data_IF_134515254336
#
_entry.id   IF_134515254336
#
_cell.length_a   1.000
_cell.length_b   1.000
_cell.length_c   1.000
_cell.angle_alpha   90.00
_cell.angle_beta   90.00
_cell.angle_gamma   90.00
#
_symmetry.space_group_name_H-M   'P 1'
#
loop_
_entity.id
_entity.type
_entity.pdbx_description
1 polymer ?
#
# COMPACT_ATOMS: atom_id res chain seq x y z
N UNK A 1 8.85 -8.31 25.50
CA UNK A 1 7.76 -7.72 25.81
C UNK A 1 7.88 -6.99 27.37
N UNK A 2 7.42 -7.94 28.15
CA UNK A 2 7.21 -7.66 29.41
C UNK A 2 7.78 -7.07 30.33
N UNK A 3 9.10 -6.99 29.98
CA UNK A 3 9.92 -5.44 30.74
C UNK A 3 9.59 -4.33 30.32
N UNK A 4 9.19 -4.44 29.27
CA UNK A 4 8.61 -2.77 28.87
C UNK A 4 7.50 -2.50 29.40
N UNK A 5 6.39 -3.65 29.10
CA UNK A 5 4.86 -3.40 29.86
C UNK A 5 5.25 -3.15 31.61
N UNK A 6 5.81 -3.81 32.23
CA UNK A 6 6.18 -3.54 34.05
C UNK A 6 6.54 -2.25 33.71
N UNK A 7 7.13 -1.63 33.01
CA UNK A 7 7.99 -0.48 33.47
C UNK A 7 6.87 0.57 32.64
N UNK A 8 5.66 0.26 32.09
CA UNK A 8 4.85 0.96 31.68
C UNK A 8 5.28 2.42 30.42
N UNK A 9 6.15 1.81 29.46
CA UNK A 9 6.50 2.36 28.38
C UNK A 9 5.81 2.23 27.11
N UNK A 10 5.82 3.50 26.10
CA UNK A 10 5.05 3.28 25.14
C UNK A 10 5.97 2.41 24.26
N UNK A 11 5.44 1.00 24.12
CA UNK A 11 6.15 0.15 22.88
C UNK A 11 5.66 0.39 21.54
N UNK A 12 6.59 0.24 20.79
CA UNK A 12 6.62 0.88 19.10
C UNK A 12 6.80 -0.25 18.48
N UNK A 13 6.32 -1.07 17.69
CA UNK A 13 6.83 -1.81 16.50
C UNK A 13 7.26 -1.38 15.21
N UNK A 14 7.97 -1.67 14.66
CA UNK A 14 8.48 -1.15 13.49
C UNK A 14 9.38 -1.78 12.43
N UNK A 15 9.17 -1.38 11.55
CA UNK A 15 10.39 -2.37 10.48
C UNK A 15 9.80 -1.60 8.58
N UNK A 16 11.15 -1.85 8.48
CA UNK A 16 10.85 -1.89 6.64
C UNK A 16 10.63 -2.90 6.08
N UNK A 17 10.32 -3.07 4.63
CA UNK A 17 9.45 -4.36 3.87
C UNK A 17 9.08 -5.39 4.99
N UNK A 18 9.55 -6.29 4.47
CA UNK A 18 9.32 -7.45 5.34
C UNK A 18 9.11 -7.02 7.23
N UNK A 19 9.95 -6.97 7.48
CA UNK A 19 10.15 -6.32 8.80
C UNK A 19 8.52 -5.74 8.89
N UNK A 20 8.69 -4.87 8.74
CA UNK A 20 7.21 -4.21 8.77
C UNK A 20 5.87 -5.24 8.92
N UNK A 21 5.86 -6.10 7.89
CA UNK A 21 4.94 -7.01 7.77
C UNK A 21 4.82 -7.92 9.42
N UNK A 22 6.30 -8.10 10.04
CA UNK A 22 6.31 -9.23 10.92
C UNK A 22 5.85 -8.23 12.37
N UNK A 23 6.81 -6.91 12.07
CA UNK A 23 5.82 -5.73 13.42
C UNK A 23 4.42 -5.85 13.69
N UNK A 24 3.37 -5.62 12.56
CA UNK A 24 1.98 -5.53 12.06
C UNK A 24 1.61 -6.88 12.71
N UNK A 25 2.67 -8.08 12.45
CA UNK A 25 1.75 -9.01 12.91
C UNK A 25 2.06 -8.95 14.34
N UNK A 26 2.90 -8.78 15.29
CA UNK A 26 3.51 -8.81 16.38
C UNK A 26 2.67 -7.65 17.26
N UNK A 27 2.31 -6.47 16.39
CA UNK A 27 1.63 -5.79 17.24
C UNK A 27 0.37 -6.35 17.48
N UNK A 28 -0.32 -6.94 16.76
CA UNK A 28 -1.33 -7.38 16.59
C UNK A 28 -1.21 -8.74 17.27
N UNK A 29 -0.37 -9.08 17.61
CA UNK A 29 -0.45 -10.09 18.51
C UNK A 29 -0.51 -9.93 20.10
N UNK A 30 0.32 -8.67 20.29
CA UNK A 30 0.34 -7.57 21.81
C UNK A 30 -1.46 -7.23 21.75
N UNK A 31 -1.66 -6.61 20.67
CA UNK A 31 -3.20 -6.43 21.36
C UNK A 31 -4.27 -7.22 21.78
N UNK A 32 -4.06 -8.44 21.20
CA UNK A 32 -4.99 -9.50 21.74
C UNK A 32 -4.30 -10.19 22.96
N UNK A 33 -3.32 -10.09 23.34
CA UNK A 33 -2.64 -10.03 24.41
C UNK A 33 -3.19 -9.70 25.52
N UNK A 34 -3.04 -8.19 25.58
CA UNK A 34 -3.90 -7.19 26.35
C UNK A 34 -5.38 -6.97 26.54
N UNK A 35 -5.64 -7.64 25.28
CA UNK A 35 -7.29 -7.51 25.65
C UNK A 35 -7.68 -8.81 26.45
N UNK A 36 -7.31 -10.01 26.32
CA UNK A 36 -7.54 -11.32 26.60
C UNK A 36 -6.91 -11.16 28.34
N UNK A 37 -6.04 -10.57 28.73
CA UNK A 37 -5.57 -10.44 29.95
C UNK A 37 -5.89 -9.18 30.55
N UNK A 38 -7.19 -8.54 30.11
CA UNK A 38 -8.03 -7.08 30.51
C UNK A 38 -7.18 -6.42 31.43
N UNK A 39 -6.01 -6.49 30.81
CA UNK A 39 -4.87 -4.98 31.14
C UNK A 39 -4.85 -3.76 30.48
N UNK A 40 -4.60 -2.69 32.19
CA UNK A 40 -4.38 -1.49 31.55
C UNK A 40 -3.95 -0.99 31.01
N UNK A 41 -2.84 -2.12 30.22
CA UNK A 41 -1.49 -0.91 29.78
C UNK A 41 -2.05 -0.52 28.59
N UNK A 42 -0.76 0.36 27.95
CA UNK A 42 -0.85 1.25 27.06
C UNK A 42 -1.31 0.50 25.65
N UNK A 43 -1.69 0.31 25.00
CA UNK A 43 -1.76 -0.80 23.64
C UNK A 43 -0.50 0.04 22.86
N UNK A 44 -0.04 -0.67 21.74
CA UNK A 44 1.32 -0.78 21.33
C UNK A 44 1.16 0.42 19.88
N UNK A 45 2.11 0.97 19.57
CA UNK A 45 2.19 1.30 18.17
C UNK A 45 2.76 0.65 17.27
N UNK A 46 2.46 0.57 16.20
CA UNK A 46 3.29 0.46 14.57
C UNK A 46 3.05 0.91 13.78
N UNK A 47 4.78 1.16 13.64
CA UNK A 47 4.67 2.40 11.96
C UNK A 47 5.91 1.59 11.28
N UNK A 48 5.54 0.89 10.12
CA UNK A 48 6.06 0.51 9.17
C UNK A 48 6.66 1.06 7.62
N UNK A 49 7.48 1.22 6.78
CA UNK A 49 7.98 1.62 5.85
C UNK A 49 7.93 0.64 4.33
N UNK A 50 6.96 1.09 3.60
CA UNK A 50 7.16 -0.43 2.22
C UNK A 50 6.99 -2.13 2.82
N UNK A 51 6.11 -2.10 3.62
CA UNK A 51 5.23 -2.76 3.73
C UNK A 51 5.06 -3.75 3.03
N UNK A 52 5.01 -5.14 2.86
CA UNK A 52 4.06 -5.83 1.58
C UNK A 52 2.41 -6.22 2.70
N UNK A 53 1.66 -6.46 2.04
CA UNK A 53 -0.01 -6.64 2.96
C UNK A 53 0.72 -8.09 3.59
N UNK A 54 -0.27 -8.05 4.63
CA UNK A 54 -0.16 -9.03 5.82
C UNK A 54 -1.45 -9.60 5.93
N UNK A 55 -2.55 -8.51 6.19
CA UNK A 55 -4.14 -8.52 6.43
C UNK A 55 -5.11 -9.36 5.24
N UNK A 56 -5.69 -9.68 5.52
CA UNK A 56 -7.31 -10.14 4.79
C UNK A 56 -8.19 -8.91 4.79
N UNK A 57 -9.51 -8.88 4.48
CA UNK A 57 -10.84 -9.00 4.85
C UNK A 57 -11.25 -8.34 6.26
N UNK A 58 -10.91 -10.03 6.85
CA UNK A 58 -11.11 -10.63 7.77
C UNK A 58 -9.95 -10.01 9.02
N UNK A 59 -9.22 -10.14 8.76
CA UNK A 59 -7.97 -9.35 9.59
C UNK A 59 -8.41 -7.56 9.39
N UNK A 60 -8.61 -6.99 8.71
CA UNK A 60 -9.10 -5.33 8.50
C UNK A 60 -10.46 -5.36 9.24
N UNK A 61 -11.48 -6.04 9.49
CA UNK A 61 -12.19 -5.77 9.91
C UNK A 61 -12.86 -6.21 11.72
N UNK A 62 -11.56 -7.13 11.83
CA UNK A 62 -11.74 -7.59 13.32
C UNK A 62 -10.74 -5.97 14.17
N UNK A 63 -9.84 -5.79 13.39
CA UNK A 63 -8.91 -4.85 13.91
C UNK A 63 -9.62 -3.26 14.05
N UNK A 64 -10.82 -2.94 12.80
CA UNK A 64 -11.58 -2.14 13.10
C UNK A 64 -13.04 -2.20 14.07
N UNK A 65 -13.35 -2.95 14.28
CA UNK A 65 -14.20 -3.51 15.20
C UNK A 65 -13.93 -3.64 16.95
N UNK A 66 -12.70 -3.64 16.90
CA UNK A 66 -11.86 -3.37 18.18
C UNK A 66 -11.37 -2.48 18.43
N UNK A 67 -11.35 -1.07 17.56
CA UNK A 67 -10.88 0.22 17.70
C UNK A 67 -9.50 0.10 17.29
N UNK A 68 -8.62 -0.61 16.47
CA UNK A 68 -7.37 -0.75 16.77
C UNK A 68 -6.51 -0.66 15.17
N UNK A 69 -7.81 -0.15 14.59
CA UNK A 69 -6.91 0.33 13.34
C UNK A 69 -5.84 1.24 13.24
N UNK A 70 -6.39 2.53 14.34
CA UNK A 70 -5.36 3.71 14.60
C UNK A 70 -4.59 3.70 14.91
N UNK A 71 -3.72 2.42 15.36
CA UNK A 71 -2.41 1.83 15.99
C UNK A 71 -1.73 1.51 15.20
N UNK A 72 -1.84 1.22 13.63
CA UNK A 72 -0.99 0.95 12.56
C UNK A 72 -1.14 1.84 11.62
N UNK A 73 0.25 2.05 11.29
CA UNK A 73 0.66 3.37 10.46
C UNK A 73 1.63 2.93 9.51
N UNK A 74 1.17 2.77 7.99
CA UNK A 74 2.17 2.08 7.16
C UNK A 74 2.51 3.40 6.10
N UNK A 75 3.92 3.77 6.38
CA UNK A 75 4.42 4.92 5.13
C UNK A 75 4.78 3.86 3.65
N UNK A 76 4.20 4.37 3.24
CA UNK A 76 4.04 4.13 1.68
C UNK A 76 4.69 5.15 0.62
N UNK A 77 5.72 4.84 -0.08
CA UNK A 77 6.08 5.38 -1.22
C UNK A 77 5.19 5.05 -2.16
N UNK A 78 4.70 6.38 -3.26
CA UNK A 78 3.87 6.07 -3.64
C UNK A 78 4.19 5.07 -5.58
N UNK A 79 5.64 5.14 -5.61
CA UNK A 79 5.78 4.20 -6.59
C UNK A 79 6.90 2.37 -6.33
N UNK A 80 6.25 2.42 -4.74
CA UNK A 80 7.36 1.59 -4.25
C UNK A 80 6.84 0.38 -4.84
N UNK A 81 7.19 -1.30 -4.99
CA UNK A 81 6.87 -2.19 -5.96
C UNK A 81 6.45 -3.40 -4.14
N UNK A 82 7.09 -3.05 -3.10
CA UNK A 82 6.92 -4.16 -2.00
C UNK A 82 5.79 -4.16 -1.45
N UNK A 83 4.79 -2.88 -1.31
CA UNK A 83 3.58 -3.12 -0.67
C UNK A 83 2.49 -3.97 -1.18
N UNK A 84 2.81 -3.95 -2.62
CA UNK A 84 1.72 -4.29 -3.90
C UNK A 84 2.19 -5.87 -4.35
N UNK A 85 3.73 -6.25 -3.71
CA UNK A 85 3.82 -7.90 -4.22
C UNK A 85 2.51 -9.02 -4.11
N UNK A 86 1.77 -8.97 -2.63
CA UNK A 86 1.21 -10.13 -2.81
C UNK A 86 -0.46 -9.51 -2.86
N UNK A 87 -0.33 -8.70 -3.85
CA UNK A 87 -1.76 -8.60 -4.93
C UNK A 87 -1.34 -9.77 -6.06
N UNK A 88 -0.37 -9.95 -6.29
CA UNK A 88 -0.03 -11.06 -7.66
C UNK A 88 0.05 -12.52 -6.53
N UNK A 89 -0.99 -13.41 -7.08
CA UNK A 89 -0.55 -14.67 -6.78
C UNK A 89 0.82 -15.17 -6.50
N UNK A 90 1.73 -15.65 -5.49
CA UNK A 90 2.64 -15.97 -5.35
C UNK A 90 2.92 -17.41 -6.86
N UNK A 91 2.25 -18.02 -7.22
CA UNK A 91 2.84 -18.91 -8.65
C UNK A 91 3.18 -18.33 -9.58
N UNK A 92 2.20 -16.87 -10.00
CA UNK A 92 2.62 -15.80 -11.50
C UNK A 92 3.41 -15.24 -10.76
N UNK A 93 4.47 -15.09 -10.16
CA UNK A 93 5.65 -14.20 -9.82
C UNK A 93 6.82 -15.08 -9.15
N UNK A 94 6.57 -16.27 -8.84
CA UNK A 94 7.51 -17.02 -8.25
C UNK A 94 9.02 -16.91 -8.80
N UNK A 95 9.30 -17.61 -10.10
CA UNK A 95 10.85 -17.08 -10.85
C UNK A 95 11.32 -16.06 -10.23
N UNK A 96 10.49 -14.94 -11.04
CA UNK A 96 10.92 -13.54 -10.66
C UNK A 96 11.24 -13.15 -9.75
N UNK A 97 10.90 -13.37 -8.57
CA UNK A 97 10.35 -13.29 -6.99
C UNK A 97 12.18 -13.29 -6.60
N UNK A 98 12.43 -14.25 -6.67
CA UNK A 98 13.80 -14.52 -5.92
C UNK A 98 15.05 -13.15 -6.61
N UNK A 99 14.91 -13.50 -7.68
CA UNK A 99 15.70 -12.28 -8.58
C UNK A 99 15.70 -10.73 -7.89
N UNK A 100 14.13 -10.65 -7.86
CA UNK A 100 13.89 -9.08 -7.22
C UNK A 100 14.28 -9.09 -6.05
N UNK A 101 14.01 -10.32 -4.70
CA UNK A 101 14.29 -10.15 -3.37
C UNK A 101 16.38 -9.89 -3.35
N UNK A 102 16.64 -10.35 -4.55
CA UNK A 102 18.30 -10.28 -4.32
C UNK A 102 18.75 -8.59 -4.34
N UNK A 103 18.03 -7.98 -5.29
CA UNK A 103 17.80 -6.37 -5.94
C UNK A 103 17.41 -5.91 -4.45
N UNK A 104 16.20 -6.37 -3.90
CA UNK A 104 15.84 -5.33 -2.85
C UNK A 104 16.44 -5.57 -1.62
N UNK A 105 17.24 -6.84 -1.38
CA UNK A 105 17.89 -7.42 0.31
C UNK A 105 19.59 -6.67 -0.60
N UNK A 106 19.77 -6.34 -1.40
CA UNK A 106 21.30 -5.91 -1.54
C UNK A 106 21.69 -4.92 -1.25
N UNK A 107 22.70 -4.70 -0.41
CA UNK A 107 23.30 -3.53 0.37
C UNK A 107 23.79 -2.38 -0.66
N UNK A 108 23.92 -3.17 -2.00
CA UNK A 108 24.46 -1.90 -2.91
C UNK A 108 23.36 -2.36 -4.28
N UNK A 109 22.31 -1.79 -4.79
CA UNK A 109 21.24 -1.52 -5.49
C UNK A 109 22.05 -1.61 -6.70
N UNK A 110 23.32 -0.96 -7.27
CA UNK A 110 24.25 -0.95 -8.49
C UNK A 110 23.98 -2.42 -8.94
N UNK A 111 24.77 -3.21 -7.86
CA UNK A 111 25.14 -4.47 -8.13
C UNK A 111 23.86 -5.16 -8.23
N UNK A 112 23.00 -5.40 -7.82
CA UNK A 112 22.06 -6.41 -7.81
C UNK A 112 21.37 -6.35 -9.04
N UNK A 113 21.36 -4.99 -9.68
CA UNK A 113 20.71 -5.05 -11.16
C UNK A 113 21.51 -5.35 -12.21
N UNK A 114 23.15 -5.95 -12.05
CA UNK A 114 24.13 -6.73 -12.72
C UNK A 114 23.20 -8.02 -13.07
N UNK A 115 22.55 -8.71 -11.98
CA UNK A 115 22.32 -10.01 -11.93
C UNK A 115 20.97 -10.28 -12.34
N UNK A 116 20.00 -9.49 -12.29
CA UNK A 116 18.75 -9.71 -13.11
C UNK A 116 18.53 -9.25 -14.63
N UNK A 117 18.21 -9.82 -15.46
CA UNK A 117 17.74 -9.06 -16.81
C UNK A 117 16.86 -8.46 -16.56
N UNK A 118 16.93 -7.23 -17.46
CA UNK A 118 15.99 -6.39 -17.47
C UNK A 118 14.21 -6.54 -18.20
N UNK A 119 13.85 -8.07 -18.49
CA UNK A 119 13.28 -8.84 -18.58
C UNK A 119 12.58 -9.20 -17.61
N UNK A 120 13.26 -10.19 -16.74
CA UNK A 120 12.23 -10.54 -15.65
C UNK A 120 12.04 -9.48 -14.27
N UNK A 121 12.93 -8.35 -14.30
CA UNK A 121 12.55 -7.60 -13.43
C UNK A 121 11.10 -6.84 -14.01
N UNK A 122 10.84 -6.42 -15.45
CA UNK A 122 10.03 -6.40 -16.57
C UNK A 122 9.25 -6.93 -16.13
N UNK A 123 8.82 -8.26 -16.49
CA UNK A 123 7.86 -9.30 -16.05
C UNK A 123 7.34 -9.53 -15.07
N UNK A 124 8.33 -9.49 -13.70
CA UNK A 124 8.13 -9.22 -12.24
C UNK A 124 6.82 -8.43 -12.46
N UNK A 125 7.50 -6.69 -12.94
CA UNK A 125 6.53 -5.09 -12.74
C UNK A 125 5.14 -5.78 -12.93
N UNK A 126 5.09 -6.22 -14.58
CA UNK A 126 3.81 -6.30 -15.37
C UNK A 126 2.69 -7.54 -14.52
N UNK A 127 3.23 -8.36 -14.48
CA UNK A 127 2.78 -9.47 -13.67
C UNK A 127 1.90 -8.77 -11.68
N UNK A 128 2.68 -7.67 -11.55
CA UNK A 128 1.95 -7.73 -10.13
C UNK A 128 1.02 -6.60 -10.21
N UNK A 129 0.92 -5.52 -11.98
CA UNK A 129 0.69 -4.56 -12.06
C UNK A 129 -0.73 -5.18 -11.84
N UNK A 130 -0.76 -6.36 -13.76
CA UNK A 130 -2.27 -6.55 -14.11
C UNK A 130 -2.58 -7.13 -12.93
N UNK A 131 -1.93 -8.15 -11.86
CA UNK A 131 -3.32 -8.68 -10.88
C UNK A 131 -3.69 -7.71 -9.85
N UNK A 132 -3.03 -6.55 -9.77
CA UNK A 132 -3.30 -5.68 -8.78
C UNK A 132 -4.47 -4.87 -9.33
N UNK A 133 -4.91 -4.61 -10.99
CA UNK A 133 -5.55 -4.28 -11.30
C UNK A 133 -6.50 -5.43 -11.79
N UNK A 134 -6.65 -6.39 -11.75
CA UNK A 134 -7.87 -7.02 -11.23
C UNK A 134 -8.14 -7.43 -10.19
N UNK A 135 -8.00 -7.58 -8.74
CA UNK A 135 -8.08 -7.13 -7.95
C UNK A 135 -8.67 -5.99 -7.55
N UNK A 136 -8.17 -4.57 -8.05
CA UNK A 136 -8.81 -3.71 -7.71
C UNK A 136 -10.24 -2.99 -8.64
N UNK A 137 -10.47 -3.61 -9.38
CA UNK A 137 -11.53 -3.89 -10.43
C UNK A 137 -12.46 -5.12 -10.20
N UNK A 138 -12.09 -6.04 -9.71
CA UNK A 138 -12.72 -6.84 -9.23
C UNK A 138 -13.86 -6.01 -7.57
N UNK A 139 -13.13 -5.47 -6.50
CA UNK A 139 -13.32 -5.07 -5.52
C UNK A 139 -14.36 -3.73 -6.25
N UNK A 140 -14.38 -2.95 -7.20
CA UNK A 140 -14.85 -1.70 -7.56
C UNK A 140 -16.34 -2.44 -7.79
N UNK A 141 -16.63 -3.52 -8.98
CA UNK A 141 -17.18 -3.98 -9.61
C UNK A 141 -18.36 -4.35 -8.19
N UNK A 142 -17.54 -4.95 -6.72
CA UNK A 142 -18.23 -5.43 -5.87
C UNK A 142 -18.85 -4.25 -5.20
N UNK A 143 -18.73 -3.16 -4.78
CA UNK A 143 -18.72 -2.07 -4.58
C UNK A 143 -20.17 -0.97 -5.11
N UNK A 144 -19.60 -1.68 -6.08
CA UNK A 144 -21.02 -0.92 -7.12
C UNK A 144 -22.06 -1.66 -7.56
N UNK A 145 -21.86 -2.76 -6.70
CA UNK A 145 -23.37 -4.18 -6.88
C UNK A 145 -23.11 -4.45 -8.35
N UNK A 146 -22.07 -4.64 -9.04
CA UNK A 146 -22.54 -4.86 -10.23
C UNK A 146 -23.30 -5.96 -10.09
N UNK A 147 -24.26 -6.23 -11.40
CA UNK A 147 -25.18 -7.45 -11.53
C UNK A 147 -24.59 -8.36 -12.50
N UNK A 148 -23.47 -8.07 -12.88
CA UNK A 148 -23.01 -8.90 -14.29
C UNK A 148 -22.63 -10.42 -13.93
N UNK A 149 -23.02 -11.09 -14.71
CA UNK A 149 -22.98 -12.89 -14.23
C UNK A 149 -21.87 -13.47 -14.11
N UNK A 150 -20.43 -12.30 -15.16
CA UNK A 150 -19.14 -12.80 -15.38
C UNK A 150 -18.54 -12.38 -14.41
N UNK A 151 -18.84 -11.52 -13.63
CA UNK A 151 -18.27 -10.93 -12.12
C UNK A 151 -18.11 -12.88 -10.91
N UNK A 152 -19.25 -13.18 -11.35
CA UNK A 152 -19.15 -14.48 -10.13
C UNK A 152 -18.26 -15.73 -11.30
N UNK A 153 -18.44 -15.69 -12.42
CA UNK A 153 -17.55 -16.71 -13.26
C UNK A 153 -16.33 -16.43 -12.99
N UNK A 154 -15.97 -14.90 -13.18
CA UNK A 154 -14.10 -14.68 -13.09
C UNK A 154 -13.52 -15.06 -11.61
N UNK A 155 -14.75 -15.38 -10.59
CA UNK A 155 -13.58 -15.41 -9.16
C UNK A 155 -13.46 -16.56 -9.51
N UNK A 156 -14.24 -17.97 -10.28
CA UNK A 156 -14.16 -19.23 -10.07
C UNK A 156 -12.86 -19.41 -11.05
N UNK A 157 -12.57 -18.87 -11.94
CA UNK A 157 -11.37 -19.01 -13.23
C UNK A 157 -9.98 -18.42 -12.31
N UNK A 158 -10.46 -16.81 -11.99
CA UNK A 158 -9.38 -16.18 -11.42
C UNK A 158 -9.09 -16.84 -9.54
N UNK A 159 -7.98 -17.03 -9.34
CA UNK A 159 -7.40 -17.26 -7.90
C UNK A 159 -7.01 -15.43 -7.51
N UNK A 160 -7.73 -14.38 -7.22
CA UNK A 160 -7.46 -13.09 -6.36
C UNK A 160 -6.84 -13.11 -5.19
N UNK A 161 -5.64 -12.67 -4.95
CA UNK A 161 -5.13 -12.34 -3.71
C UNK A 161 -6.05 -12.14 -2.94
N UNK A 162 -6.39 -12.58 -1.72
CA UNK A 162 -6.94 -12.31 -0.17
C UNK A 162 -5.89 -10.97 0.65
N UNK A 163 -5.25 -10.83 0.09
CA UNK A 163 -4.33 -9.68 1.02
C UNK A 163 -5.13 -8.36 0.77
N UNK A 164 -5.23 -7.34 2.02
CA UNK A 164 -6.05 -6.11 2.01
C UNK A 164 -4.99 -5.68 2.91
N UNK A 165 -5.24 -3.96 2.45
CA UNK A 165 -4.99 -3.32 3.43
C UNK A 165 -5.56 -3.18 5.00
N UNK A 166 -4.63 -2.86 6.18
CA UNK A 166 -5.74 -2.51 7.11
C UNK A 166 -4.81 -1.55 8.22
N UNK A 167 -5.35 -0.75 8.59
CA UNK A 167 -4.52 0.44 9.40
C UNK A 167 -4.66 2.30 8.72
N UNK A 168 -3.99 2.69 9.24
CA UNK A 168 -3.71 3.80 8.29
C UNK A 168 -2.97 4.13 7.56
N UNK A 169 -2.75 4.68 6.32
CA UNK A 169 -2.07 4.62 4.96
C UNK A 169 -1.24 6.24 5.00
N UNK A 170 -0.05 6.17 5.06
CA UNK A 170 0.69 7.85 4.53
C UNK A 170 1.32 7.59 3.06
N UNK A 171 0.43 7.71 2.05
CA UNK A 171 1.25 8.00 0.80
C UNK A 171 1.79 9.11 0.96
N UNK A 172 3.62 8.97 0.18
CA UNK A 172 4.57 9.48 0.61
C UNK A 172 5.07 9.73 -1.01
N UNK A 173 5.16 11.25 -1.44
CA UNK A 173 5.91 11.38 -2.85
C UNK A 173 7.09 12.21 -2.10
N UNK A 174 8.28 12.68 -2.88
CA UNK A 174 9.55 12.94 -3.08
C UNK A 174 9.84 14.61 -2.81
N UNK A 175 8.40 15.24 -3.08
CA UNK A 175 8.61 16.14 -3.01
C UNK A 175 7.38 17.47 -3.15
N UNK A 176 6.07 16.20 -2.04
CA UNK A 176 4.94 16.97 -1.76
C UNK A 176 4.61 16.11 -0.55
N UNK A 177 3.35 17.13 0.13
CA UNK A 177 2.72 16.93 1.67
C UNK A 177 2.46 15.33 1.36
N UNK A 178 2.58 14.75 2.48
CA UNK A 178 2.25 13.11 2.89
C UNK A 178 0.81 12.89 2.38
N UNK A 179 -0.03 12.31 2.06
CA UNK A 179 -1.19 12.01 1.85
C UNK A 179 -1.75 10.84 2.79
N UNK A 180 -2.71 11.27 4.20
CA UNK A 180 -2.98 9.86 4.93
C UNK A 180 -4.40 9.20 4.27
N UNK A 181 -4.26 8.06 4.75
CA UNK A 181 -5.83 7.38 3.79
C UNK A 181 -5.72 6.35 4.60
N UNK A 182 -7.16 6.37 5.42
CA UNK A 182 -7.99 5.25 6.24
C UNK A 182 -8.43 4.14 5.83
N UNK A 183 -9.57 4.54 4.80
CA UNK A 183 -10.39 3.31 4.05
C UNK A 183 -9.24 2.49 2.71
N UNK A 184 -9.66 1.32 3.84
CA UNK A 184 -9.00 0.17 3.29
C UNK A 184 -9.43 -0.39 1.55
N UNK A 185 -10.43 0.21 1.31
CA UNK A 185 -11.02 -0.08 -0.86
C UNK A 185 -9.80 1.19 -1.15
N UNK A 186 -10.22 2.26 -0.94
CA UNK A 186 -9.29 3.43 -1.16
C UNK A 186 -8.08 3.37 -1.30
N UNK A 187 -7.14 2.51 -0.04
CA UNK A 187 -6.14 2.33 -0.21
C UNK A 187 -5.35 1.55 -1.20
N UNK A 188 -6.73 0.61 -1.34
CA UNK A 188 -6.38 -0.47 -2.60
C UNK A 188 -6.10 -0.02 -3.89
N UNK A 189 -6.96 1.05 -4.04
CA UNK A 189 -7.17 1.81 -5.38
C UNK A 189 -6.35 2.68 -5.55
N UNK A 190 -5.36 3.49 -4.53
CA UNK A 190 -3.96 4.05 -4.55
C UNK A 190 -3.37 3.71 -4.74
N UNK A 191 -2.68 1.89 -3.95
CA UNK A 191 -1.41 1.47 -4.12
C UNK A 191 -1.42 0.84 -5.76
N UNK A 192 -2.75 1.22 -6.20
CA UNK A 192 -3.11 0.24 -7.91
C UNK A 192 -2.34 1.42 -9.23
N UNK A 193 -3.06 2.82 -8.82
CA UNK A 193 -3.19 3.67 -9.28
C UNK A 193 -1.70 4.67 -9.23
N UNK A 194 -1.11 4.38 -8.31
CA UNK A 194 0.21 5.16 -7.99
C UNK A 194 1.22 4.54 -8.46
N UNK A 195 0.90 3.30 -9.24
CA UNK A 195 1.74 2.20 -9.64
C UNK A 195 1.95 2.43 -11.49
N UNK A 196 0.54 2.75 -11.84
CA UNK A 196 0.36 3.10 -13.40
C UNK A 196 2.20 3.86 -14.25
N UNK A 197 2.60 3.28 -14.84
CA UNK A 197 3.18 4.07 -16.29
C UNK A 197 2.93 5.23 -16.61
N UNK A 198 2.95 6.21 -17.26
CA UNK A 198 2.22 7.23 -17.96
C UNK A 198 2.33 6.88 -19.07
N UNK A 199 3.29 5.99 -20.17
CA UNK A 199 3.06 5.58 -21.11
C UNK A 199 3.80 3.97 -21.50
N UNK A 200 3.46 3.20 -22.43
CA UNK A 200 3.70 1.72 -22.73
C UNK A 200 5.16 1.10 -22.81
N UNK A 201 5.82 2.92 -23.34
CA UNK A 201 7.23 2.86 -23.44
C UNK A 201 8.08 3.38 -22.53
N UNK A 202 7.15 3.70 -21.00
CA UNK A 202 7.84 3.78 -20.03
C UNK A 202 8.04 2.59 -19.04
N UNK A 203 7.67 1.48 -19.33
CA UNK A 203 7.21 0.34 -18.47
C UNK A 203 8.73 -0.53 -17.89
N UNK A 204 9.61 0.06 -18.60
CA UNK A 204 11.41 -0.59 -18.22
C UNK A 204 11.46 0.27 -16.87
N UNK A 205 11.69 1.68 -17.14
CA UNK A 205 11.54 2.81 -16.22
C UNK A 205 11.05 2.74 -15.06
N UNK A 206 9.55 2.15 -15.29
CA UNK A 206 8.77 2.39 -14.00
C UNK A 206 9.32 0.92 -13.13
N UNK A 207 9.46 -0.35 -14.00
CA UNK A 207 9.76 -1.14 -12.73
C UNK A 207 11.29 -1.11 -12.54
N UNK A 208 12.29 -0.57 -12.92
CA UNK A 208 13.43 0.30 -12.37
C UNK A 208 12.92 0.70 -11.09
N UNK A 209 12.40 2.20 -11.17
CA UNK A 209 11.62 3.21 -10.75
C UNK A 209 11.04 2.48 -9.48
N UNK A 210 10.13 1.89 -9.56
CA UNK A 210 9.16 0.70 -8.24
C UNK A 210 10.47 0.22 -7.30
N UNK A 211 11.42 -0.33 -7.70
CA UNK A 211 12.46 -1.29 -6.89
C UNK A 211 13.42 0.00 -6.45
N UNK A 212 13.91 0.60 -6.83
CA UNK A 212 14.50 2.52 -6.56
C UNK A 212 13.22 2.91 -5.43
N UNK A 213 12.33 3.11 -5.58
CA UNK A 213 11.60 3.65 -4.63
C UNK A 213 11.22 3.34 -3.09
N UNK A 214 11.55 1.51 -2.93
CA UNK A 214 11.44 1.09 -1.84
C UNK A 214 12.79 1.54 -0.64
N UNK A 215 13.74 1.98 -1.58
CA UNK A 215 15.25 1.66 -1.05
C UNK A 215 15.69 3.29 -0.45
N UNK A 216 14.96 4.29 -1.01
CA UNK A 216 14.92 5.87 -0.40
C UNK A 216 13.98 6.69 0.48
N UNK A 217 13.49 5.90 1.29
CA UNK A 217 12.41 6.24 2.38
C UNK A 217 13.30 7.06 3.65
N UNK A 218 14.38 6.76 3.75
CA UNK A 218 15.07 7.77 4.65
C UNK A 218 15.11 8.78 4.29
N UNK A 219 15.94 8.75 2.78
CA UNK A 219 16.08 10.39 1.95
C UNK A 219 14.94 11.20 2.27
N UNK A 220 13.21 10.56 1.50
CA UNK A 220 12.05 11.01 1.94
C UNK A 220 11.56 11.48 2.61
N UNK A 221 11.82 10.78 3.84
CA UNK A 221 10.94 11.12 5.24
C UNK A 221 11.89 12.21 5.81
N UNK A 222 13.41 12.23 5.62
CA UNK A 222 14.07 13.41 6.40
C UNK A 222 13.22 14.88 5.52
N UNK A 223 12.98 14.71 3.97
CA UNK A 223 12.83 16.29 3.37
C UNK A 223 11.40 16.52 3.67
N UNK A 224 10.90 15.20 4.06
CA UNK A 224 8.93 15.80 4.28
C UNK A 224 8.63 15.76 5.87
N UNK A 225 9.76 15.43 6.80
CA UNK A 225 9.39 16.17 7.76
C UNK A 225 9.91 17.31 8.61
N UNK A 226 10.23 18.07 7.22
CA UNK A 226 9.97 19.75 6.93
C UNK A 226 8.70 20.12 6.45
N UNK A 227 7.63 19.74 6.20
CA UNK A 227 6.29 20.06 5.35
C UNK A 227 5.66 20.23 6.69
N UNK A 228 4.70 21.26 7.11
CA UNK A 228 3.92 21.22 7.96
C UNK A 228 2.40 20.44 7.65
N UNK A 229 2.13 20.75 6.52
CA UNK A 229 0.98 20.03 5.93
C UNK A 229 1.01 18.62 5.81
N UNK A 230 0.25 17.63 6.23
CA UNK A 230 -0.54 16.19 5.95
C UNK A 230 -1.73 16.69 5.85
N UNK A 231 -2.04 15.57 4.34
CA UNK A 231 -3.49 16.00 4.07
C UNK A 231 -4.10 14.88 4.62
N UNK A 232 -5.62 14.71 5.07
CA UNK A 232 -6.07 13.89 5.41
C UNK A 232 -7.42 13.33 4.33
N UNK A 233 -7.27 12.08 4.01
CA UNK A 233 -8.54 11.64 3.31
C UNK A 233 -9.86 10.90 4.05
N UNK A 234 -9.54 11.37 4.48
CA UNK A 234 -11.04 10.71 5.67
C UNK A 234 -12.02 10.71 4.70
N UNK A 235 -12.72 11.33 3.78
CA UNK A 235 -14.07 11.73 3.04
C UNK A 235 -14.36 11.45 1.72
N UNK A 236 -14.10 9.89 1.21
CA UNK A 236 -14.26 8.98 -0.12
C UNK A 236 -15.66 8.92 -0.22
N UNK A 237 -16.42 9.35 0.67
CA UNK A 237 -17.96 9.05 0.42
C UNK A 237 -18.63 10.36 -0.74
N UNK A 238 -17.66 11.08 -0.82
CA UNK A 238 -17.96 12.66 -1.27
C UNK A 238 -17.07 12.32 -3.00
N UNK A 239 -16.47 11.34 -3.37
CA UNK A 239 -15.72 11.17 -4.72
C UNK A 239 -17.03 10.45 -5.64
N UNK A 240 -17.33 11.37 -6.10
CA UNK A 240 -18.53 10.88 -7.43
C UNK A 240 -17.62 10.07 -8.23
N UNK A 241 -18.82 9.04 -8.91
CA UNK A 241 -17.47 8.30 -9.79
C UNK A 241 -17.53 8.50 -11.23
N UNK A 242 -17.64 9.90 -11.31
CA UNK A 242 -17.39 10.76 -12.07
C UNK A 242 -17.15 12.29 -12.05
N UNK A 243 -16.22 12.50 -12.43
CA UNK A 243 -16.03 14.41 -12.38
C UNK A 243 -16.98 15.51 -12.40
N UNK A 244 -18.17 14.82 -13.28
CA UNK A 244 -19.11 15.48 -13.88
C UNK A 244 -20.03 15.70 -12.89
N UNK A 245 -20.44 15.70 -11.61
CA UNK A 245 -21.57 15.52 -10.48
C UNK A 245 -21.74 16.21 -8.83
N UNK A 246 -19.72 16.41 -8.80
CA UNK A 246 -19.38 16.81 -7.82
C UNK A 246 -19.48 18.97 -7.84
N UNK A 247 -19.67 19.22 -6.75
CA UNK A 247 -19.68 20.49 -6.13
C UNK A 247 -18.04 20.75 -6.13
N UNK A 248 -18.00 22.16 -6.77
CA UNK A 248 -16.77 22.94 -7.34
C UNK A 248 -15.50 22.48 -6.50
N UNK A 249 -15.72 22.96 -4.94
CA UNK A 249 -15.13 22.95 -3.65
C UNK A 249 -14.65 21.42 -3.81
N UNK A 250 -14.97 20.34 -3.88
CA UNK A 250 -14.83 19.10 -3.77
C UNK A 250 -14.03 18.50 -5.19
N UNK A 251 -14.18 18.98 -5.75
CA UNK A 251 -13.83 18.62 -7.55
C UNK A 251 -12.13 19.24 -7.29
N UNK A 252 -11.83 20.61 -7.10
CA UNK A 252 -10.95 21.59 -6.16
C UNK A 252 -10.02 20.34 -5.23
N UNK A 253 -10.47 20.05 -4.07
CA UNK A 253 -9.43 19.05 -2.88
C UNK A 253 -9.10 17.58 -3.82
N UNK A 254 -9.85 17.31 -4.17
CA UNK A 254 -9.67 15.61 -4.73
C UNK A 254 -8.80 16.37 -6.12
N UNK A 255 -8.89 17.31 -7.15
CA UNK A 255 -7.61 17.75 -7.96
C UNK A 255 -6.28 17.85 -7.25
N UNK A 256 -6.47 18.48 -6.66
CA UNK A 256 -5.01 18.67 -5.42
C UNK A 256 -4.45 17.66 -4.63
N UNK A 257 -5.39 16.75 -4.64
CA UNK A 257 -4.89 15.08 -3.61
C UNK A 257 -4.30 14.42 -4.78
N UNK A 258 -5.20 14.49 -6.15
CA UNK A 258 -4.27 13.93 -7.44
C UNK A 258 -3.45 14.43 -8.11
N UNK A 259 -3.15 15.67 -7.69
CA UNK A 259 -1.45 16.32 -8.19
C UNK A 259 -0.70 15.80 -6.89
N UNK A 260 -1.32 15.65 -5.51
CA UNK A 260 -0.23 15.46 -4.45
C UNK A 260 0.33 14.16 -4.82
N UNK A 261 -1.01 13.36 -5.07
CA UNK A 261 -0.49 11.84 -5.29
C UNK A 261 0.30 11.41 -6.55
N UNK A 262 0.31 12.11 -7.80
CA UNK A 262 0.78 12.51 -9.03
C UNK A 262 0.14 11.71 -10.01
N UNK A 263 -0.99 11.40 -9.68
CA UNK A 263 -2.27 10.43 -10.50
C UNK A 263 -2.83 11.05 -12.02
N UNK A 264 -2.99 12.50 -12.17
CA UNK A 264 -3.29 13.49 -13.06
C UNK A 264 -2.64 13.35 -14.08
N UNK A 265 -0.99 13.15 -13.55
CA UNK A 265 0.05 13.78 -14.62
C UNK A 265 1.11 12.84 -15.60
N UNK A 266 0.20 11.35 -15.01
CA UNK A 266 0.19 10.00 -16.12
C UNK A 266 -0.89 9.68 -16.56
N UNK A 267 -1.75 9.96 -16.20
CA UNK A 267 -3.25 9.62 -17.28
C UNK A 267 -3.35 10.28 -18.29
N UNK A 268 -2.96 10.89 -19.11
CA UNK A 268 -3.48 11.63 -20.46
C UNK A 268 -4.90 10.96 -20.90
N UNK A 269 -5.88 11.19 -20.73
CA UNK A 269 -7.04 10.96 -21.23
C UNK A 269 -8.01 9.64 -20.16
N UNK A 270 -8.23 10.31 -19.88
CA UNK A 270 -9.75 9.25 -19.19
C UNK A 270 -11.15 10.73 -19.39
N UNK A 271 -11.23 9.80 -20.80
CA UNK A 271 -12.91 10.46 -21.34
C UNK A 271 -14.24 10.02 -20.44
#
# INVERSE_FOLDING_TARGET
VDKALNGKWQIIFTGHSSGGSISALAAAWLLEYLRVQSSSHSYPLCVTFGSPLVGNNVFNYSLLREGWSCYFLHFVMNFDIVPRIFLAPLQSIKMDFQAILHILYSKSFCFGLNFVENSQLVTFFTTVLRNSQSIATHCACLFMRCTNPLLATFTGLTQLSPYRPFGEYVFCTSDRSPVVVKNSEAVLQLLLYALQPGHEQEVVEAAHGSVKEHLVYESAMQKNFKMPDVVYLDHLDAVPPSLSDAGSEEIQLVGTLFEDLRLGARNGHIH
#
